data_IF_821416566518
#
_entry.id   IF_821416566518
#
_cell.length_a   1.000
_cell.length_b   1.000
_cell.length_c   1.000
_cell.angle_alpha   90.00
_cell.angle_beta   90.00
_cell.angle_gamma   90.00
#
_symmetry.space_group_name_H-M   'P 1'
#
loop_
_entity.id
_entity.type
_entity.pdbx_description
1 polymer ?
#
# COMPACT_ATOMS: atom_id res chain seq x y z
N UNK A 1 31.37 -34.19 22.28
CA UNK A 1 30.96 -34.24 20.52
C UNK A 1 30.00 -33.26 20.82
N UNK A 2 30.75 -31.82 20.54
CA UNK A 2 30.15 -30.64 20.26
C UNK A 2 28.94 -30.58 19.42
N UNK A 3 27.41 -30.74 20.02
CA UNK A 3 26.91 -30.53 19.21
C UNK A 3 26.93 -29.42 18.58
N UNK A 4 26.91 -29.19 17.07
CA UNK A 4 26.85 -28.23 16.25
C UNK A 4 25.52 -27.19 16.43
N UNK A 5 25.69 -26.00 16.86
CA UNK A 5 24.61 -25.25 17.27
C UNK A 5 23.67 -25.36 15.79
N UNK A 6 24.12 -25.14 15.11
CA UNK A 6 23.57 -25.27 13.18
C UNK A 6 22.48 -26.54 12.88
N UNK A 7 23.48 -27.74 13.73
CA UNK A 7 22.19 -28.65 13.65
C UNK A 7 21.24 -28.77 13.94
N UNK A 8 20.81 -27.95 14.76
CA UNK A 8 19.11 -28.12 15.80
C UNK A 8 18.03 -27.52 15.07
N UNK A 9 17.24 -28.25 14.48
CA UNK A 9 16.05 -27.90 13.96
C UNK A 9 15.16 -26.67 14.36
N UNK A 10 14.91 -26.65 15.83
CA UNK A 10 14.40 -25.58 16.15
C UNK A 10 15.04 -24.14 16.27
N UNK A 11 16.71 -24.54 15.95
CA UNK A 11 17.53 -22.80 16.43
C UNK A 11 16.89 -22.71 14.86
N UNK A 12 16.84 -23.10 13.90
CA UNK A 12 16.42 -22.40 12.60
C UNK A 12 15.33 -21.92 12.44
N UNK A 13 14.50 -22.91 13.07
CA UNK A 13 13.08 -22.03 13.40
C UNK A 13 12.71 -21.07 13.87
N UNK A 14 13.53 -20.92 14.90
CA UNK A 14 13.23 -19.79 15.86
C UNK A 14 13.92 -18.86 15.05
N UNK A 15 15.28 -18.60 14.40
CA UNK A 15 15.72 -17.66 13.89
C UNK A 15 14.76 -17.39 12.60
N UNK A 16 14.19 -18.01 12.08
CA UNK A 16 13.08 -17.63 10.88
C UNK A 16 12.25 -17.28 11.22
N UNK A 17 11.44 -17.09 12.25
CA UNK A 17 10.32 -16.99 13.13
C UNK A 17 10.86 -15.41 12.96
N UNK A 18 11.78 -15.29 14.04
CA UNK A 18 11.83 -14.03 14.57
C UNK A 18 12.93 -13.00 13.42
N UNK A 19 12.92 -13.16 12.02
CA UNK A 19 13.25 -11.98 11.37
C UNK A 19 12.25 -10.72 11.13
N UNK A 20 12.53 -9.87 11.11
CA UNK A 20 11.99 -8.76 10.93
C UNK A 20 11.43 -8.48 9.43
N UNK A 21 12.04 -9.35 8.57
CA UNK A 21 11.33 -9.46 7.15
C UNK A 21 9.98 -11.10 6.83
N UNK A 22 9.09 -10.77 6.31
CA UNK A 22 8.38 -11.51 5.84
C UNK A 22 8.73 -12.85 5.22
N UNK A 23 8.41 -13.83 5.99
CA UNK A 23 8.63 -15.17 5.28
C UNK A 23 7.55 -16.17 5.26
N UNK A 24 7.35 -16.56 3.83
CA UNK A 24 6.40 -17.66 4.12
C UNK A 24 6.87 -18.86 3.11
N UNK A 25 5.95 -19.90 3.62
CA UNK A 25 6.16 -21.31 2.29
C UNK A 25 5.18 -21.66 2.18
N UNK A 26 5.09 -22.08 1.12
CA UNK A 26 3.85 -22.57 -0.36
C UNK A 26 4.30 -23.51 -0.68
N UNK A 27 3.43 -24.72 -0.80
CA UNK A 27 3.66 -25.92 -0.92
C UNK A 27 3.09 -25.93 -2.38
N UNK A 28 2.90 -27.23 -3.15
CA UNK A 28 2.93 -27.45 -4.83
C UNK A 28 0.83 -26.83 -4.92
N UNK A 29 -0.14 -27.10 -4.22
CA UNK A 29 -1.03 -26.90 -3.83
C UNK A 29 -1.19 -25.35 -3.61
N UNK A 30 -0.37 -24.37 -3.14
CA UNK A 30 -0.58 -23.13 -3.21
C UNK A 30 -0.96 -22.78 -2.00
N UNK A 31 -0.76 -23.63 -0.91
CA UNK A 31 -1.16 -24.17 0.61
C UNK A 31 -0.09 -23.22 1.41
N UNK A 32 -0.08 -22.39 2.38
CA UNK A 32 0.99 -21.54 3.28
C UNK A 32 1.22 -22.69 4.12
N UNK A 33 1.80 -23.05 4.44
CA UNK A 33 2.71 -24.27 5.36
C UNK A 33 3.21 -23.36 6.18
N UNK A 34 4.45 -22.20 6.15
CA UNK A 34 4.35 -21.36 7.09
C UNK A 34 4.70 -20.45 6.99
N UNK A 35 4.63 -19.24 8.33
CA UNK A 35 3.96 -17.80 8.14
C UNK A 35 4.71 -17.75 9.51
N UNK A 36 5.82 -16.52 9.18
CA UNK A 36 6.77 -16.10 10.33
C UNK A 36 6.35 -14.71 11.00
N UNK A 37 6.56 -14.47 11.68
CA UNK A 37 6.09 -12.98 12.86
C UNK A 37 6.67 -12.33 12.00
N UNK A 38 7.80 -11.80 11.55
CA UNK A 38 7.79 -10.99 10.45
C UNK A 38 6.57 -10.75 9.56
N UNK A 39 6.14 -11.73 8.61
CA UNK A 39 4.68 -11.83 7.85
C UNK A 39 3.43 -10.82 8.92
N UNK A 40 3.44 -11.60 9.78
CA UNK A 40 2.14 -11.10 10.85
C UNK A 40 2.83 -9.84 10.83
N UNK A 41 3.65 -9.33 11.27
CA UNK A 41 3.82 -7.77 11.63
C UNK A 41 3.60 -6.85 10.03
N UNK A 42 4.18 -7.58 9.02
CA UNK A 42 3.83 -6.24 7.84
C UNK A 42 2.38 -6.53 6.72
N UNK A 43 1.62 -7.66 6.66
CA UNK A 43 0.58 -8.09 6.06
C UNK A 43 -0.76 -7.75 7.57
N UNK A 44 -0.22 -8.10 8.88
CA UNK A 44 -1.32 -8.28 9.94
C UNK A 44 -2.13 -9.26 10.44
N UNK A 45 -1.66 -10.32 9.48
CA UNK A 45 -2.80 -11.59 9.45
C UNK A 45 -1.66 -12.91 10.38
N UNK A 46 -2.48 -13.14 11.14
CA UNK A 46 -1.66 -14.14 12.11
C UNK A 46 -1.50 -15.23 11.58
N UNK A 47 -0.49 -16.05 11.93
CA UNK A 47 -0.12 -17.68 11.26
C UNK A 47 -1.40 -18.88 11.29
N UNK A 48 -1.42 -18.70 12.65
CA UNK A 48 -2.81 -19.47 12.89
C UNK A 48 -3.67 -19.18 11.70
N UNK A 49 -4.06 -18.08 11.80
CA UNK A 49 -5.49 -17.59 10.34
C UNK A 49 -5.25 -17.89 9.26
N UNK A 50 -3.68 -17.86 8.79
CA UNK A 50 -3.59 -18.26 7.11
C UNK A 50 -2.61 -19.70 6.66
N UNK A 51 -2.43 -20.36 7.81
CA UNK A 51 -1.68 -21.78 7.53
C UNK A 51 -2.90 -22.57 6.93
N UNK A 52 -2.52 -23.50 6.08
CA UNK A 52 -3.32 -24.17 5.16
C UNK A 52 -4.87 -23.42 4.33
N UNK A 53 -4.34 -21.94 3.83
CA UNK A 53 -5.23 -21.39 3.13
C UNK A 53 -4.45 -21.13 1.99
N UNK A 54 -4.92 -20.89 1.09
CA UNK A 54 -4.32 -20.65 -0.53
C UNK A 54 -3.77 -19.24 -0.29
N UNK A 55 -2.54 -19.13 -0.85
CA UNK A 55 -1.76 -17.79 -0.67
C UNK A 55 -1.84 -17.16 -1.14
N UNK A 56 -3.04 -16.85 -2.53
CA UNK A 56 -3.36 -15.34 -3.00
C UNK A 56 -4.58 -15.56 -2.52
N UNK A 57 -5.21 -15.45 -1.53
CA UNK A 57 -6.49 -15.52 -1.07
C UNK A 57 -6.58 -14.71 0.33
N UNK A 58 -4.65 -15.05 0.56
CA UNK A 58 -4.28 -14.07 2.07
C UNK A 58 -3.92 -12.88 1.51
N UNK A 59 -2.77 -13.25 0.40
CA UNK A 59 -1.78 -11.79 0.11
C UNK A 59 -2.80 -10.96 -0.65
N UNK A 60 -2.89 -11.44 -1.67
CA UNK A 60 -3.97 -10.54 -2.33
C UNK A 60 -3.51 -9.67 -2.98
N UNK A 61 -1.85 -10.16 -3.89
CA UNK A 61 -1.24 -9.44 -4.41
C UNK A 61 -1.93 -8.38 -5.77
N UNK A 62 -1.28 -7.31 -5.75
CA UNK A 62 -1.63 -6.40 -6.91
C UNK A 62 -0.13 -6.00 -7.71
N UNK A 63 -0.08 -5.33 -9.02
CA UNK A 63 1.06 -4.46 -9.70
C UNK A 63 0.79 -3.43 -9.12
N UNK A 64 1.64 -2.05 -9.55
CA UNK A 64 0.90 -0.99 -9.80
C UNK A 64 -0.62 -0.01 -10.29
N UNK A 65 -0.74 -0.95 -11.29
CA UNK A 65 -2.07 -1.02 -11.98
C UNK A 65 -3.37 -1.46 -11.38
N UNK A 66 -2.58 -1.89 -10.34
CA UNK A 66 -4.24 -2.56 -9.62
C UNK A 66 -4.46 -4.21 -9.86
N UNK A 67 -3.72 -4.38 -10.83
CA UNK A 67 -4.10 -6.20 -11.51
C UNK A 67 -3.29 -6.67 -10.85
N UNK A 68 -4.61 -7.48 -10.57
CA UNK A 68 -4.01 -9.10 -9.82
C UNK A 68 -2.70 -9.83 -9.91
N UNK A 69 -1.96 -10.06 -9.33
CA UNK A 69 -0.81 -11.14 -9.92
C UNK A 69 -1.66 -12.35 -9.06
N UNK A 70 -2.29 -13.14 -9.59
CA UNK A 70 -2.52 -14.59 -9.83
C UNK A 70 -2.32 -15.37 -10.90
N UNK A 71 -2.46 -16.81 -10.95
CA UNK A 71 -1.98 -17.94 -11.82
C UNK A 71 -0.94 -17.52 -12.28
N UNK A 72 -0.67 -17.34 -13.52
CA UNK A 72 0.26 -17.35 -14.73
C UNK A 72 1.46 -16.25 -14.03
N UNK A 73 0.44 -14.79 -13.72
CA UNK A 73 1.40 -13.93 -13.52
C UNK A 73 1.80 -13.98 -12.00
N UNK A 74 1.56 -14.51 -11.65
CA UNK A 74 2.22 -14.70 -9.75
C UNK A 74 3.32 -14.90 -9.85
N UNK A 75 4.46 -14.71 -8.82
CA UNK A 75 6.02 -14.95 -8.82
C UNK A 75 5.99 -15.63 -7.96
N UNK A 76 4.89 -16.58 -7.20
CA UNK A 76 5.32 -17.95 -6.81
C UNK A 76 4.97 -19.00 -7.76
N UNK A 77 3.88 -18.63 -8.66
CA UNK A 77 2.85 -19.62 -9.61
C UNK A 77 4.25 -19.66 -10.79
N UNK A 78 5.25 -19.12 -11.02
CA UNK A 78 6.24 -18.66 -11.86
C UNK A 78 7.21 -19.26 -11.53
N UNK A 79 7.74 -19.33 -10.30
CA UNK A 79 8.82 -20.02 -9.86
C UNK A 79 8.40 -21.84 -9.10
N UNK A 80 7.16 -22.26 -9.39
CA UNK A 80 6.79 -23.19 -9.07
C UNK A 80 7.15 -24.12 -10.54
N UNK A 81 6.49 -23.39 -11.65
CA UNK A 81 6.42 -23.76 -13.25
C UNK A 81 7.51 -23.57 -13.90
N UNK A 82 8.76 -22.43 -13.23
CA UNK A 82 9.74 -22.44 -13.86
C UNK A 82 11.25 -22.69 -13.21
N UNK A 83 11.35 -23.09 -12.09
CA UNK A 83 12.56 -23.77 -11.07
C UNK A 83 13.00 -22.82 -10.99
N UNK A 84 12.90 -21.77 -11.17
CA UNK A 84 14.15 -20.38 -11.04
C UNK A 84 13.62 -18.92 -9.80
N UNK A 85 14.51 -18.92 -9.49
CA UNK A 85 14.18 -17.67 -8.35
C UNK A 85 13.40 -16.37 -9.00
N UNK A 86 12.61 -15.71 -8.65
CA UNK A 86 12.03 -14.52 -9.17
C UNK A 86 12.35 -13.14 -8.16
N UNK A 87 12.26 -12.01 -8.43
CA UNK A 87 12.31 -11.00 -7.75
C UNK A 87 11.43 -10.10 -8.04
N UNK A 88 10.42 -9.65 -7.24
CA UNK A 88 9.34 -8.62 -7.98
C UNK A 88 9.36 -7.57 -6.63
N UNK A 89 8.30 -6.56 -7.54
CA UNK A 89 7.15 -4.90 -6.49
C UNK A 89 6.42 -5.65 -6.72
N UNK A 90 5.48 -5.86 -5.73
CA UNK A 90 4.24 -6.12 -5.36
C UNK A 90 3.61 -5.47 -4.36
N UNK A 91 2.40 -5.23 -4.04
CA UNK A 91 1.49 -4.29 -3.08
C UNK A 91 0.80 -5.72 -3.11
N UNK A 92 0.56 -5.80 -1.57
CA UNK A 92 0.01 -6.80 -0.46
C UNK A 92 -1.00 -6.21 0.19
N UNK A 93 -2.11 -6.87 0.32
CA UNK A 93 -3.13 -6.20 0.64
C UNK A 93 -2.80 -6.54 2.33
N UNK A 94 -2.51 -5.82 3.02
CA UNK A 94 -3.04 -5.92 4.59
C UNK A 94 -4.58 -6.48 5.11
N UNK A 95 -4.44 -7.03 6.07
CA UNK A 95 -5.49 -7.70 6.95
C UNK A 95 -6.37 -6.19 7.38
N UNK A 96 -6.17 -4.95 7.56
CA UNK A 96 -6.83 -3.75 7.74
C UNK A 96 -7.46 -3.35 6.92
N UNK A 97 -6.78 -4.03 5.51
CA UNK A 97 -7.62 -3.71 4.09
C UNK A 97 -6.55 -2.59 2.99
N UNK A 98 -5.46 -2.10 3.72
CA UNK A 98 -4.72 -1.57 2.98
C UNK A 98 -3.39 -1.97 2.07
N UNK A 99 -2.78 -1.16 1.20
CA UNK A 99 -1.97 -1.82 0.44
C UNK A 99 -0.48 -1.56 0.77
N UNK A 100 0.22 -2.46 0.93
CA UNK A 100 1.88 -2.22 1.64
C UNK A 100 2.66 -2.58 0.21
N UNK A 101 3.34 -1.85 -0.26
CA UNK A 101 4.12 -1.91 -1.05
C UNK A 101 5.06 -2.70 0.01
N UNK A 102 5.85 -3.96 -1.17
CA UNK A 102 6.88 -5.17 -0.82
C UNK A 102 7.83 -5.58 -1.68
N UNK A 103 8.94 -5.39 -1.78
CA UNK A 103 9.92 -6.24 -2.70
C UNK A 103 10.01 -8.07 -2.47
N UNK A 104 9.27 -8.48 -2.90
CA UNK A 104 9.16 -10.14 -3.07
C UNK A 104 10.74 -10.89 -3.54
N UNK A 105 11.31 -12.16 -3.29
CA UNK A 105 12.15 -12.58 -3.92
C UNK A 105 11.53 -14.18 -2.98
N UNK A 106 11.16 -14.92 -4.42
CA UNK A 106 11.15 -16.65 -4.25
C UNK A 106 12.32 -17.30 -4.66
N UNK A 107 12.15 -18.41 -4.00
CA UNK A 107 13.32 -20.02 -4.28
C UNK A 107 12.16 -20.73 -4.31
N UNK A 108 12.75 -22.07 -5.56
CA UNK A 108 12.26 -23.26 -5.26
C UNK A 108 12.60 -24.16 -3.89
N UNK A 109 11.87 -24.54 -3.17
CA UNK A 109 12.19 -25.37 -2.43
C UNK A 109 11.96 -27.11 -3.42
N UNK A 110 13.61 -27.57 -3.05
CA UNK A 110 13.59 -29.07 -4.49
C UNK A 110 14.02 -30.20 -3.49
N UNK A 111 12.74 -30.99 -3.92
CA UNK A 111 12.87 -32.35 -2.89
C UNK A 111 14.27 -33.59 -3.69
N UNK A 112 14.12 -34.53 -3.52
CA UNK A 112 14.83 -36.04 -3.94
C UNK A 112 14.16 -35.85 -5.53
N UNK A 113 15.30 -35.84 -6.12
CA UNK A 113 15.01 -35.78 -7.82
C UNK A 113 14.73 -34.65 -8.45
N UNK A 114 14.93 -34.06 -8.21
CA UNK A 114 15.08 -32.23 -8.58
C UNK A 114 13.03 -31.78 -8.83
N UNK A 115 12.26 -32.63 -7.98
CA UNK A 115 11.01 -31.94 -8.11
C UNK A 115 10.46 -30.87 -7.18
N UNK A 116 9.93 -29.72 -7.45
CA UNK A 116 9.99 -28.43 -6.87
C UNK A 116 9.01 -29.07 -5.73
N UNK A 117 8.90 -29.19 -4.46
CA UNK A 117 7.96 -29.76 -3.31
C UNK A 117 7.42 -28.37 -2.70
N UNK A 118 7.70 -27.21 -3.51
CA UNK A 118 7.24 -25.94 -2.97
C UNK A 118 7.78 -24.59 -3.00
N UNK A 119 8.21 -23.73 -2.65
CA UNK A 119 8.24 -22.21 -2.97
C UNK A 119 8.53 -21.48 -1.64
N UNK A 120 9.50 -20.46 -1.01
CA UNK A 120 10.04 -19.98 -0.14
C UNK A 120 9.79 -18.91 -0.63
N UNK A 121 8.59 -17.82 -0.04
CA UNK A 121 8.26 -16.55 -0.09
C UNK A 121 9.09 -15.68 0.98
N UNK A 122 10.16 -14.75 0.23
CA UNK A 122 10.68 -13.71 1.68
C UNK A 122 10.16 -12.15 0.93
N UNK A 123 9.74 -11.34 1.56
CA UNK A 123 9.35 -10.17 1.65
C UNK A 123 9.82 -8.97 2.21
N UNK A 124 10.41 -7.78 1.70
CA UNK A 124 9.68 -6.81 2.52
C UNK A 124 9.11 -5.38 1.89
N UNK A 125 9.14 -4.73 2.92
CA UNK A 125 8.48 -2.86 2.24
C UNK A 125 9.62 -3.06 1.60
N UNK A 126 9.08 -2.67 0.39
CA UNK A 126 9.59 -1.54 -0.98
C UNK A 126 10.35 -0.18 -0.41
N UNK A 127 9.53 0.57 -0.12
CA UNK A 127 9.51 1.84 0.57
C UNK A 127 9.46 2.34 2.06
N UNK A 128 10.59 1.91 2.59
CA UNK A 128 10.67 2.57 4.24
C UNK A 128 10.56 4.34 4.38
N UNK A 129 9.39 4.59 4.51
CA UNK A 129 8.99 5.70 5.10
C UNK A 129 9.85 6.28 5.95
N UNK A 130 10.00 6.90 6.07
CA UNK A 130 11.33 6.83 7.39
C UNK A 130 10.14 8.17 8.13
N UNK A 131 9.93 8.16 9.52
CA UNK A 131 9.27 9.30 9.63
C UNK A 131 10.60 9.78 10.12
N UNK A 132 10.42 11.21 9.49
CA UNK A 132 11.87 12.42 9.96
C UNK A 132 12.06 12.41 11.15
N UNK A 133 13.85 12.45 10.54
CA UNK A 133 14.78 11.89 11.92
C UNK A 133 14.59 12.69 12.72
N UNK A 134 14.28 12.69 14.12
CA UNK A 134 15.26 13.08 15.17
C UNK A 134 14.87 14.71 15.62
N UNK A 135 13.52 14.76 16.14
CA UNK A 135 12.80 15.76 16.39
C UNK A 135 12.09 15.55 17.44
N UNK A 136 11.97 16.02 18.37
CA UNK A 136 10.88 15.60 19.86
C UNK A 136 9.74 15.31 19.43
N UNK A 137 8.58 14.33 20.13
CA UNK A 137 7.41 14.02 18.96
C UNK A 137 6.45 15.69 19.37
N UNK A 138 6.14 16.32 18.47
CA UNK A 138 5.54 17.41 18.35
C UNK A 138 4.26 17.42 18.71
N UNK A 139 3.43 17.02 19.76
CA UNK A 139 2.42 16.88 19.84
C UNK A 139 1.31 18.31 19.35
N UNK A 140 0.27 17.35 18.49
CA UNK A 140 -0.32 18.48 17.57
C UNK A 140 -0.20 18.68 16.29
N UNK A 141 0.92 18.07 15.97
CA UNK A 141 1.61 18.37 13.92
C UNK A 141 0.69 17.13 13.50
N UNK A 142 0.58 15.69 14.29
CA UNK A 142 -0.42 14.62 13.59
C UNK A 142 -1.24 15.00 13.65
N UNK A 143 -2.06 14.00 12.26
CA UNK A 143 -3.54 13.67 12.52
C UNK A 143 -3.99 12.33 13.79
N UNK A 144 -4.59 12.90 14.36
CA UNK A 144 -5.06 11.82 15.24
C UNK A 144 -5.69 10.66 14.73
N UNK A 145 -6.20 10.26 13.66
CA UNK A 145 -6.87 9.56 12.94
C UNK A 145 -6.16 8.68 12.05
N UNK A 146 -5.31 9.14 11.15
CA UNK A 146 -4.41 8.72 10.42
C UNK A 146 -3.18 8.83 10.78
N UNK A 147 -2.24 9.80 11.80
CA UNK A 147 -1.18 9.80 11.77
C UNK A 147 -0.38 10.34 10.87
N UNK A 148 -0.73 10.81 9.84
CA UNK A 148 0.00 11.81 9.10
C UNK A 148 0.22 13.38 9.54
N UNK A 149 1.08 13.78 8.81
CA UNK A 149 1.01 15.19 9.63
C UNK A 149 -0.40 15.90 9.33
N UNK A 150 -0.28 16.81 10.49
CA UNK A 150 -1.90 17.63 10.43
C UNK A 150 -1.69 18.82 9.37
N UNK A 151 -3.35 19.29 8.65
CA UNK A 151 -3.10 20.47 7.83
C UNK A 151 -2.52 21.42 8.19
N UNK A 152 -2.61 22.05 9.45
CA UNK A 152 -1.30 23.09 9.92
C UNK A 152 0.46 22.82 9.71
N UNK A 153 0.94 21.36 9.40
CA UNK A 153 2.20 21.19 9.59
C UNK A 153 1.93 20.64 8.53
N UNK A 154 1.03 20.45 7.50
CA UNK A 154 1.03 20.25 6.17
C UNK A 154 0.94 21.65 5.07
N UNK A 155 0.72 22.59 5.73
CA UNK A 155 0.88 23.95 5.22
C UNK A 155 2.02 24.78 5.86
N UNK A 156 2.26 24.35 6.37
CA UNK A 156 3.76 24.89 6.92
C UNK A 156 5.07 24.10 5.81
N UNK A 157 4.97 23.33 5.87
CA UNK A 157 5.76 22.25 5.06
C UNK A 157 5.59 22.78 3.53
N UNK A 158 4.01 22.63 2.79
CA UNK A 158 4.06 23.09 1.89
C UNK A 158 5.01 24.47 1.24
N UNK A 159 5.06 25.33 2.25
CA UNK A 159 5.24 27.07 1.94
C UNK A 159 6.42 26.86 2.41
N UNK A 160 7.11 25.94 2.74
CA UNK A 160 8.86 25.86 2.74
C UNK A 160 9.39 25.24 1.73
N UNK A 161 8.16 24.26 0.75
CA UNK A 161 8.68 23.87 -0.58
C UNK A 161 8.31 24.97 -1.32
N UNK A 162 7.56 25.60 -1.93
CA UNK A 162 7.43 26.62 -2.23
C UNK A 162 8.34 27.96 -2.29
N UNK A 163 8.82 28.27 -0.84
CA UNK A 163 10.13 29.01 -0.69
C UNK A 163 11.15 28.65 -1.36
N UNK A 164 11.24 26.97 -0.87
CA UNK A 164 12.75 26.65 -1.82
C UNK A 164 12.70 26.52 -2.92
N UNK A 165 11.82 26.58 -3.75
CA UNK A 165 11.32 26.49 -5.31
C UNK A 165 11.98 28.08 -5.72
N UNK A 166 11.61 28.92 -5.20
CA UNK A 166 11.81 30.86 -5.45
C UNK A 166 13.00 30.39 -5.34
N UNK A 167 14.25 30.29 -4.65
CA UNK A 167 15.48 30.01 -4.13
C UNK A 167 16.40 29.28 -5.04
N UNK A 168 15.75 28.16 -5.20
CA UNK A 168 16.48 26.74 -6.32
C UNK A 168 16.27 26.62 -7.63
N UNK A 169 15.60 27.73 -7.77
CA UNK A 169 14.38 27.20 -9.42
C UNK A 169 14.37 25.60 -9.52
N UNK A 170 14.19 25.07 -8.86
CA UNK A 170 13.77 23.35 -8.93
C UNK A 170 12.24 23.15 -8.41
N UNK A 171 11.37 22.96 -9.65
CA UNK A 171 10.12 22.87 -9.11
C UNK A 171 9.40 21.45 -8.82
N UNK A 172 8.57 21.22 -7.84
CA UNK A 172 8.18 19.91 -7.57
C UNK A 172 6.88 19.18 -7.74
N UNK A 173 6.49 18.15 -7.86
CA UNK A 173 4.91 17.93 -8.15
C UNK A 173 4.45 17.87 -6.69
N UNK A 174 3.29 18.41 -6.94
CA UNK A 174 1.67 18.44 -6.09
C UNK A 174 0.61 17.38 -6.77
N UNK A 175 0.64 16.37 -5.65
CA UNK A 175 -0.88 15.46 -5.55
C UNK A 175 -1.66 15.73 -4.50
N UNK A 176 -2.91 15.96 -5.29
CA UNK A 176 -3.79 16.44 -4.26
C UNK A 176 -4.80 15.19 -3.88
N UNK A 177 -5.46 14.29 -3.33
CA UNK A 177 -6.25 12.88 -3.02
C UNK A 177 -7.03 13.08 -1.97
N UNK A 178 -8.28 13.27 -2.54
CA UNK A 178 -9.56 13.12 -2.03
C UNK A 178 -10.25 11.69 -1.99
N UNK A 179 -10.90 11.57 -0.93
CA UNK A 179 -11.83 10.52 -0.39
C UNK A 179 -12.90 10.55 -0.57
N UNK A 180 -13.63 9.61 -1.87
CA UNK A 180 -15.16 10.13 -2.10
C UNK A 180 -16.26 9.15 -1.23
N UNK A 181 -17.22 9.87 -1.59
CA UNK A 181 -18.22 8.90 -0.52
C UNK A 181 -18.86 9.10 0.82
N UNK A 182 -17.71 9.76 1.48
CA UNK A 182 -18.06 9.55 2.87
C UNK A 182 -19.01 10.32 3.37
N UNK A 183 -19.39 11.14 3.13
CA UNK A 183 -20.59 11.77 3.22
C UNK A 183 -21.84 10.77 3.58
N UNK A 184 -21.95 10.49 2.90
CA UNK A 184 -23.31 8.98 2.66
C UNK A 184 -23.23 8.15 3.49
N UNK A 185 -21.98 7.57 3.71
CA UNK A 185 -21.57 6.89 4.52
C UNK A 185 -21.55 7.53 5.74
N UNK A 186 -21.06 8.76 6.31
CA UNK A 186 -21.38 9.13 7.39
C UNK A 186 -22.60 9.62 7.93
N UNK A 187 -23.25 10.23 6.90
CA UNK A 187 -25.30 9.77 7.54
C UNK A 187 -25.74 8.94 7.74
N UNK A 188 -25.11 7.67 7.09
CA UNK A 188 -25.86 6.59 7.71
C UNK A 188 -25.49 5.59 8.88
N UNK A 189 -23.81 5.72 9.16
CA UNK A 189 -23.65 5.17 10.15
C UNK A 189 -22.60 6.05 11.36
N UNK A 190 -22.98 7.08 11.12
CA UNK A 190 -22.63 7.87 12.05
C UNK A 190 -21.13 8.84 11.70
N UNK A 191 -20.63 10.12 12.89
CA UNK A 191 -19.25 10.37 11.93
C UNK A 191 -18.36 9.79 12.59
N UNK A 192 -17.92 8.56 13.53
CA UNK A 192 -16.52 7.83 13.60
C UNK A 192 -16.41 6.90 11.91
N UNK A 193 -17.63 6.59 11.35
CA UNK A 193 -17.60 5.70 10.32
C UNK A 193 -16.54 6.21 9.25
N UNK A 194 -16.03 7.15 9.21
CA UNK A 194 -15.43 7.95 8.21
C UNK A 194 -13.70 7.39 8.54
N UNK A 195 -13.60 7.11 9.63
CA UNK A 195 -12.22 7.21 10.34
C UNK A 195 -11.21 6.36 9.50
N UNK A 196 -11.51 4.50 9.41
CA UNK A 196 -11.16 3.51 8.94
C UNK A 196 -10.93 4.08 7.67
N UNK A 197 -11.71 4.46 6.26
CA UNK A 197 -11.21 5.23 5.38
C UNK A 197 -9.99 5.86 5.24
N UNK A 198 -10.13 6.96 5.63
CA UNK A 198 -9.00 8.23 5.78
C UNK A 198 -7.94 7.40 6.40
N UNK A 199 -8.03 6.28 7.48
CA UNK A 199 -6.59 5.68 7.93
C UNK A 199 -5.90 4.37 6.72
N UNK A 200 -7.32 4.06 6.00
CA UNK A 200 -6.66 3.07 5.07
C UNK A 200 -6.45 3.81 3.62
N UNK A 201 -6.74 4.79 3.58
CA UNK A 201 -6.27 5.80 2.68
C UNK A 201 -4.76 6.39 2.64
N UNK A 202 -4.58 6.92 4.07
CA UNK A 202 -3.44 7.43 4.47
C UNK A 202 -2.07 6.15 4.41
N UNK A 203 -2.41 5.12 5.21
CA UNK A 203 -1.47 4.13 5.28
C UNK A 203 -1.30 3.77 3.48
N UNK A 204 -2.08 3.27 3.12
CA UNK A 204 -1.84 3.13 1.12
C UNK A 204 -0.79 4.26 1.11
N UNK A 205 -1.58 5.40 1.06
CA UNK A 205 -0.54 6.24 0.37
C UNK A 205 1.36 6.48 1.16
N UNK A 206 1.66 6.17 2.28
CA UNK A 206 2.31 6.04 3.17
C UNK A 206 3.62 5.01 2.23
N UNK A 207 2.77 3.82 2.61
CA UNK A 207 3.30 2.60 1.58
C UNK A 207 3.82 2.70 0.51
N UNK A 208 3.31 3.78 -0.47
CA UNK A 208 3.76 3.84 -1.75
C UNK A 208 4.13 5.56 -2.37
N UNK A 209 4.48 5.78 -1.40
CA UNK A 209 5.60 7.30 -1.67
C UNK A 209 6.77 6.81 -1.03
N UNK A 210 8.07 7.17 -1.71
CA UNK A 210 9.53 7.17 -1.24
C UNK A 210 9.67 7.89 -0.20
N UNK A 211 10.96 8.12 1.13
CA UNK A 211 10.87 8.58 1.96
C UNK A 211 11.28 9.96 1.81
N UNK A 212 11.56 10.38 0.80
CA UNK A 212 12.02 11.50 0.20
C UNK A 212 10.79 13.15 -0.48
N UNK A 213 9.69 11.77 -0.32
CA UNK A 213 8.18 12.32 -0.52
C UNK A 213 7.53 12.82 0.64
N UNK A 214 6.67 14.04 0.64
CA UNK A 214 6.02 14.43 1.79
C UNK A 214 4.56 13.88 1.72
N UNK A 215 3.65 13.48 2.69
CA UNK A 215 2.23 13.49 2.76
C UNK A 215 1.44 13.66 3.90
N UNK A 216 0.62 14.24 3.79
CA UNK A 216 -0.12 15.29 4.89
C UNK A 216 -1.76 15.25 4.62
N UNK A 217 -2.23 15.59 5.48
CA UNK A 217 -3.39 15.79 5.55
C UNK A 217 -4.02 17.55 5.18
N UNK A 218 -5.00 17.07 4.63
CA UNK A 218 -5.18 18.73 3.73
C UNK A 218 -6.72 19.28 4.22
N UNK A 219 -7.65 18.49 4.17
CA UNK A 219 -8.97 18.59 4.93
C UNK A 219 -9.48 17.62 5.02
N UNK A 220 -11.01 17.61 5.42
CA UNK A 220 -11.79 16.56 5.62
C UNK A 220 -11.52 15.01 5.40
N UNK A 221 -11.72 15.10 4.00
CA UNK A 221 -11.59 13.91 3.44
C UNK A 221 -10.34 14.32 2.33
N UNK A 222 -9.30 15.05 2.32
CA UNK A 222 -8.22 15.17 1.62
C UNK A 222 -6.43 15.20 2.37
N UNK A 223 -6.16 14.76 1.21
CA UNK A 223 -4.55 14.64 1.52
C UNK A 223 -3.84 15.18 0.21
N UNK A 224 -2.55 15.76 0.80
CA UNK A 224 -1.44 16.36 -0.20
C UNK A 224 -0.35 15.40 -0.30
N UNK A 225 0.50 15.17 -1.00
CA UNK A 225 1.90 14.70 -1.27
C UNK A 225 2.33 15.62 -2.57
N UNK A 226 3.89 15.47 -2.14
CA UNK A 226 4.52 15.88 -2.35
C UNK A 226 5.99 15.74 -2.96
N UNK A 227 6.53 15.47 -4.22
CA UNK A 227 6.99 14.93 -5.01
C UNK A 227 8.38 16.02 -4.90
N UNK A 228 9.53 15.80 -4.54
CA UNK A 228 10.82 16.59 -4.46
C UNK A 228 11.63 16.56 -6.02
N UNK A 229 11.08 15.49 -6.71
CA UNK A 229 11.98 15.40 -7.75
C UNK A 229 11.32 14.69 -9.04
N UNK A 230 10.23 15.61 -9.38
CA UNK A 230 9.56 14.90 -10.08
C UNK A 230 9.29 15.56 -11.80
N UNK A 231 9.58 14.66 -12.31
CA UNK A 231 9.29 15.23 -13.97
C UNK A 231 7.56 15.24 -13.83
N UNK A 232 7.18 15.76 -15.21
CA UNK A 232 5.60 15.46 -15.67
C UNK A 232 4.99 14.06 -15.69
N UNK A 233 5.65 13.18 -16.00
CA UNK A 233 5.39 12.25 -16.41
C UNK A 233 5.58 10.75 -15.49
N UNK A 234 6.47 11.36 -14.53
CA UNK A 234 6.59 10.64 -12.93
C UNK A 234 5.22 11.34 -12.12
N UNK A 235 5.12 12.05 -11.96
CA UNK A 235 3.93 12.65 -11.44
C UNK A 235 2.68 12.07 -12.04
N UNK A 236 2.67 12.11 -13.22
CA UNK A 236 1.57 11.35 -13.65
C UNK A 236 0.88 10.18 -13.42
N UNK A 237 1.84 8.97 -13.60
CA UNK A 237 2.13 7.66 -13.62
C UNK A 237 2.14 7.36 -11.93
N UNK A 238 2.71 8.66 -11.15
CA UNK A 238 2.58 8.24 -9.63
C UNK A 238 0.78 8.53 -9.25
N UNK A 239 0.23 9.69 -9.78
CA UNK A 239 -0.88 9.79 -9.68
C UNK A 239 -1.91 8.74 -10.36
N UNK A 240 -1.69 7.65 -11.60
CA UNK A 240 -2.47 6.62 -11.61
C UNK A 240 -2.00 5.80 -10.63
N UNK A 241 -0.80 5.45 -10.58
CA UNK A 241 -0.63 4.49 -9.28
C UNK A 241 -1.01 4.72 -7.93
N UNK A 242 -1.27 5.63 -7.67
CA UNK A 242 -2.05 6.07 -6.15
C UNK A 242 -3.35 5.61 -6.16
N UNK A 243 -4.09 6.32 -7.53
CA UNK A 243 -5.29 5.73 -7.97
C UNK A 243 -6.19 4.44 -7.55
N UNK A 244 -5.25 3.97 -8.36
CA UNK A 244 -5.30 2.56 -8.55
C UNK A 244 -5.03 1.74 -7.83
N UNK A 245 -4.04 1.89 -6.41
CA UNK A 245 -4.12 1.12 -5.38
C UNK A 245 -4.78 1.75 -4.41
N UNK A 246 -5.45 2.61 -4.04
CA UNK A 246 -6.36 3.29 -3.20
C UNK A 246 -8.37 2.25 -3.63
N UNK A 247 -8.02 2.29 -4.87
CA UNK A 247 -9.24 1.72 -5.77
C UNK A 247 -9.60 0.55 -5.61
N UNK A 248 -8.28 -0.09 -4.89
CA UNK A 248 -8.17 -1.72 -4.52
C UNK A 248 -7.68 -1.84 -3.02
N UNK A 249 -7.80 -1.08 -2.68
CA UNK A 249 -7.77 -0.87 -0.57
C UNK A 249 -9.21 -0.94 -0.63
N UNK A 250 -9.41 -1.80 0.81
CA UNK A 250 -10.49 -2.01 1.14
C UNK A 250 -11.11 -1.71 2.50
N UNK A 251 -12.07 -1.20 3.08
CA UNK A 251 -12.49 -1.00 4.77
C UNK A 251 -13.49 -2.11 5.05
N UNK A 252 -13.11 -3.15 6.26
CA UNK A 252 -13.93 -4.35 6.99
C UNK A 252 -15.09 -2.85 7.80
N UNK A 253 -16.79 -3.19 7.72
CA UNK A 253 -17.26 -1.91 8.30
C UNK A 253 -18.39 -3.06 8.48
N UNK A 254 -18.16 -3.86 9.84
CA UNK A 254 -19.68 -4.88 10.55
C UNK A 254 -19.14 -6.10 9.94
N UNK A 255 -18.29 -6.58 9.18
CA UNK A 255 -18.37 -7.48 8.23
C UNK A 255 -18.07 -7.51 7.00
N UNK A 256 -18.81 -6.08 6.42
CA UNK A 256 -18.76 -6.03 4.86
C UNK A 256 -17.21 -5.50 4.59
N UNK A 257 -17.08 -5.67 3.30
CA UNK A 257 -16.00 -4.87 2.70
C UNK A 257 -16.53 -3.81 1.83
N UNK A 258 -15.61 -2.23 1.98
CA UNK A 258 -16.15 -1.24 1.41
C UNK A 258 -15.03 -0.59 0.23
N UNK A 259 -14.86 -0.33 -0.90
CA UNK A 259 -13.84 -0.17 -1.64
C UNK A 259 -13.46 1.87 -0.85
N UNK A 260 -12.25 2.21 -1.24
CA UNK A 260 -11.90 3.12 -0.85
C UNK A 260 -11.49 4.48 -2.21
N UNK A 261 -13.13 4.62 -2.49
CA UNK A 261 -12.87 5.38 -3.58
C UNK A 261 -12.16 6.87 -3.66
N UNK A 262 -12.13 7.36 -4.93
CA UNK A 262 -10.53 8.15 -4.65
C UNK A 262 -11.19 9.27 -5.79
N UNK A 263 -10.57 10.16 -5.41
CA UNK A 263 -10.25 11.27 -7.26
C UNK A 263 -8.82 11.66 -6.91
N UNK A 264 -8.28 11.53 -7.66
CA UNK A 264 -6.54 12.14 -7.87
C UNK A 264 -6.13 13.24 -8.59
N UNK A 265 -5.53 14.71 -8.28
CA UNK A 265 -5.18 15.19 -9.21
C UNK A 265 -3.96 16.00 -8.74
N UNK A 266 -3.40 16.54 -10.33
CA UNK A 266 -1.80 16.73 -9.77
C UNK A 266 -1.38 17.43 -10.84
N UNK A 267 -0.28 18.42 -10.02
CA UNK A 267 0.33 19.83 -10.58
C UNK A 267 2.21 19.65 -10.83
N UNK A 268 2.43 20.36 -11.66
CA UNK A 268 3.67 20.41 -11.71
C UNK A 268 3.78 22.27 -10.51
N UNK A 269 4.22 22.00 -9.60
CA UNK A 269 4.85 23.35 -9.22
C UNK A 269 6.09 24.18 -9.59
N UNK A 270 5.37 25.67 -10.21
CA UNK A 270 6.62 26.14 -10.93
C UNK A 270 6.75 27.62 -10.34
N UNK A 271 8.13 28.49 -10.63
CA UNK A 271 8.10 29.32 -9.44
C UNK A 271 7.06 30.80 -9.96
N UNK A 272 6.55 31.49 -8.98
CA UNK A 272 5.83 32.57 -9.18
C UNK A 272 4.24 32.47 -9.05
N UNK A 273 4.23 30.73 -8.51
CA UNK A 273 2.56 30.37 -7.78
C UNK A 273 2.45 30.30 -6.35
N UNK A 274 1.70 30.82 -5.80
CA UNK A 274 1.63 30.59 -4.22
C UNK A 274 0.68 28.85 -4.15
N UNK A 275 0.49 29.26 -3.15
CA UNK A 275 0.03 27.58 -2.90
C UNK A 275 -2.10 27.74 -3.30
N UNK A 276 -2.28 28.91 -2.94
CA UNK A 276 -4.05 28.93 -3.43
C UNK A 276 -4.14 28.64 -4.78
N UNK A 277 -3.26 29.78 -6.00
CA UNK A 277 -3.12 29.02 -7.11
C UNK A 277 -2.93 28.04 -7.14
N UNK A 278 -1.69 27.35 -7.36
CA UNK A 278 -1.36 26.03 -7.38
C UNK A 278 -2.90 24.99 -7.06
N UNK A 279 -3.47 24.83 -5.79
CA UNK A 279 -4.92 24.34 -5.42
C UNK A 279 -5.84 24.34 -6.20
N UNK A 280 -6.13 25.76 -6.88
CA UNK A 280 -7.22 26.11 -7.43
C UNK A 280 -7.17 25.15 -9.05
N UNK A 281 -5.59 25.45 -9.73
CA UNK A 281 -5.44 25.01 -10.65
C UNK A 281 -5.35 23.47 -11.12
N UNK A 282 -5.30 22.75 -10.04
CA UNK A 282 -5.75 21.00 -9.68
C UNK A 282 -6.97 21.04 -10.29
N UNK A 283 -6.76 20.07 -11.60
CA UNK A 283 -8.36 19.30 -11.96
C UNK A 283 -8.26 17.67 -12.05
N UNK A 284 -9.28 17.14 -11.44
CA UNK A 284 -9.23 15.84 -11.35
C UNK A 284 -8.57 15.11 -12.75
N UNK A 285 -7.75 14.07 -12.41
CA UNK A 285 -7.20 13.60 -13.52
C UNK A 285 -7.43 12.15 -13.49
N UNK A 286 -7.94 11.47 -12.42
CA UNK A 286 -8.11 10.73 -12.36
C UNK A 286 -9.74 10.21 -11.15
N UNK A 287 -10.33 9.96 -11.37
CA UNK A 287 -11.77 9.52 -10.31
C UNK A 287 -12.40 7.92 -10.84
N UNK A 288 -12.78 7.81 -9.92
CA UNK A 288 -13.55 6.39 -9.38
C UNK A 288 -14.96 6.27 -10.45
N UNK A 289 -15.91 7.32 -10.44
CA UNK A 289 -16.75 8.02 -11.34
C UNK A 289 -16.87 7.99 -12.83
N UNK A 290 -15.49 8.40 -13.56
CA UNK A 290 -15.16 8.26 -14.54
C UNK A 290 -14.58 6.51 -14.86
N UNK A 291 -13.57 5.80 -14.44
CA UNK A 291 -13.56 4.38 -14.83
C UNK A 291 -14.29 3.02 -14.70
N UNK A 292 -15.48 3.33 -14.09
CA UNK A 292 -16.83 2.53 -14.58
C UNK A 292 -16.73 2.47 -16.00
N UNK A 293 -17.04 3.55 -16.27
CA UNK A 293 -17.64 3.63 -17.98
C UNK A 293 -16.92 2.97 -18.78
N UNK A 294 -15.83 2.65 -18.67
CA UNK A 294 -14.56 2.61 -19.86
C UNK A 294 -13.93 1.21 -19.86
N UNK A 295 -14.59 0.24 -18.62
CA UNK A 295 -14.36 -1.09 -18.10
C UNK A 295 -15.38 -2.59 -18.23
N UNK A 296 -15.88 -2.48 -19.46
CA UNK A 296 -16.32 -4.09 -19.87
C UNK A 296 -16.60 -4.71 -18.63
N UNK A 297 -17.86 -4.89 -18.66
CA UNK A 297 -18.59 -6.31 -18.38
C UNK A 297 -18.14 -7.26 -17.03
N UNK A 298 -18.59 -6.63 -15.56
CA UNK A 298 -18.85 -7.17 -14.81
C UNK A 298 -20.03 -7.16 -14.47
N UNK A 299 -21.20 -7.66 -14.74
CA UNK A 299 -22.83 -7.45 -14.12
C UNK A 299 -22.92 -8.26 -12.73
N UNK A 300 -22.39 -7.08 -11.60
CA UNK A 300 -22.79 -7.66 -9.63
C UNK A 300 -24.28 -7.52 -10.47
N UNK A 301 -24.73 -8.92 -10.24
CA UNK A 301 -26.22 -8.93 -9.81
C UNK A 301 -26.05 -7.72 -8.72
N UNK A 302 -27.42 -7.38 -9.12
CA UNK A 302 -27.70 -6.12 -7.83
C UNK A 302 -28.66 -7.16 -6.63
N UNK A 303 -28.23 -7.53 -6.04
CA UNK A 303 -29.19 -8.13 -4.73
C UNK A 303 -29.73 -6.57 -4.19
N UNK A 304 -31.36 -6.57 -4.17
CA UNK A 304 -31.93 -5.99 -3.41
C UNK A 304 -32.04 -5.66 -2.52
N UNK A 305 -31.61 -4.54 -1.37
CA UNK A 305 -31.62 -4.73 0.06
C UNK A 305 -33.24 -4.83 0.47
N UNK A 306 -33.70 -5.73 1.25
CA UNK A 306 -35.01 -5.92 1.64
C UNK A 306 -34.68 -5.65 3.37
N UNK A 307 -35.44 -5.04 4.44
CA UNK A 307 -35.62 -5.29 5.49
C UNK A 307 -34.36 -5.24 6.50
#
# INVERSE_FOLDING_TARGET
MSSNLLDNPKLFRHLVEDLPVGIYIVDRDGLIRFWNRGAEHLIGHLSHEVVGHVFEEVVRACNRRGNSLSGEHCPVTMTLSQRQPQRWTAYYLHKNGHRVAVTIRTRPILEYGDTVGGVTVLFEEAFVYREGSSGPPMYGCLDANTGVPSHRLTRALLNECIAGMEESHVGFGLLRIRVLGLEEFRSKHGPQSIVPFLRTAAQTLRHSLDAENFLGRWGENEFLAVLSSASPVMLSTMAETLWNLLGHSEVLWWGDRFPVDTEVSYIMATAGLDLECLLLKMRPSHSSGTARAAGTGFTKDTGRWRG
#
